data_IF_270808742694
#
_entry.id   IF_270808742694
#
_cell.length_a   1.000
_cell.length_b   1.000
_cell.length_c   1.000
_cell.angle_alpha   90.00
_cell.angle_beta   90.00
_cell.angle_gamma   90.00
#
_symmetry.space_group_name_H-M   'P 1'
#
loop_
_entity.id
_entity.type
_entity.pdbx_description
1 polymer ?
#
# COMPACT_ATOMS: atom_id res chain seq x y z
N UNK A 1 2.02 -22.30 4.76
CA UNK A 1 1.54 -22.34 3.34
C UNK A 1 2.32 -21.19 3.03
N UNK A 2 3.33 -20.73 2.47
CA UNK A 2 3.68 -19.56 1.64
C UNK A 2 3.10 -19.43 0.33
N UNK A 3 1.75 -18.91 0.12
CA UNK A 3 0.94 -19.46 -0.94
C UNK A 3 1.36 -17.82 -1.29
N UNK A 4 1.85 -17.22 -2.58
CA UNK A 4 1.64 -15.91 -3.17
C UNK A 4 0.53 -14.91 -2.73
N UNK A 5 0.23 -14.32 -2.16
CA UNK A 5 -0.92 -13.22 -1.77
C UNK A 5 -1.62 -12.85 -2.77
N UNK A 6 -1.20 -12.64 -4.36
CA UNK A 6 -1.55 -12.22 -5.45
C UNK A 6 -1.06 -12.79 -6.69
N UNK A 7 -1.51 -13.43 -7.74
CA UNK A 7 -1.50 -13.39 -8.98
C UNK A 7 -0.83 -11.96 -9.38
N UNK A 8 0.36 -11.93 -10.05
CA UNK A 8 0.64 -10.65 -10.46
C UNK A 8 -0.28 -10.11 -11.87
N UNK A 9 -0.43 -11.09 -12.98
CA UNK A 9 -1.59 -10.55 -13.96
C UNK A 9 -2.93 -10.20 -13.44
N UNK A 10 -4.04 -10.94 -12.53
CA UNK A 10 -4.64 -10.70 -11.96
C UNK A 10 -4.87 -9.35 -11.51
N UNK A 11 -3.54 -9.40 -10.54
CA UNK A 11 -3.52 -7.77 -9.47
C UNK A 11 -3.50 -6.79 -10.70
N UNK A 12 -2.11 -7.05 -11.66
CA UNK A 12 -2.26 -5.54 -12.79
C UNK A 12 -3.81 -5.46 -12.91
N UNK A 13 -4.56 -6.81 -13.93
CA UNK A 13 -5.67 -6.27 -14.09
C UNK A 13 -7.11 -5.64 -13.03
N UNK A 14 -6.81 -5.92 -11.82
CA UNK A 14 -7.66 -5.48 -10.29
C UNK A 14 -7.42 -4.20 -9.60
N UNK A 15 -5.72 -4.23 -9.44
CA UNK A 15 -5.45 -2.59 -8.62
C UNK A 15 -5.37 -1.91 -9.04
N UNK A 16 -6.81 -0.86 -9.39
CA UNK A 16 -6.45 0.35 -10.07
C UNK A 16 -5.85 1.99 -8.97
N UNK A 17 -5.27 1.00 -7.70
CA UNK A 17 -5.05 2.24 -6.84
C UNK A 17 -6.22 3.31 -6.25
N UNK A 18 -5.12 4.63 -6.08
CA UNK A 18 -6.26 5.31 -5.12
C UNK A 18 -5.82 6.54 -6.29
N UNK A 19 -7.36 7.47 -6.28
CA UNK A 19 -7.21 8.41 -7.29
C UNK A 19 -6.46 9.49 -6.75
N UNK A 20 -5.41 9.81 -7.79
CA UNK A 20 -4.21 10.60 -7.85
C UNK A 20 -3.30 10.23 -6.94
N UNK A 21 -2.94 8.93 -6.52
CA UNK A 21 -1.77 8.31 -5.27
C UNK A 21 -0.57 8.67 -6.63
N UNK A 22 -0.25 7.79 -7.70
CA UNK A 22 0.81 8.04 -8.46
C UNK A 22 1.65 9.41 -8.99
N UNK A 23 0.09 10.37 -8.96
CA UNK A 23 0.93 11.34 -8.84
C UNK A 23 1.73 12.43 -7.93
N UNK A 24 1.03 12.12 -7.03
CA UNK A 24 1.62 12.28 -4.99
C UNK A 24 2.70 11.92 -4.71
N UNK A 25 2.53 10.95 -5.24
CA UNK A 25 4.00 10.32 -5.06
C UNK A 25 5.00 10.31 -5.84
N UNK A 26 4.97 10.77 -7.23
CA UNK A 26 6.11 11.06 -8.33
C UNK A 26 6.34 12.59 -7.89
N UNK A 27 5.37 13.59 -7.38
CA UNK A 27 5.72 14.99 -7.01
C UNK A 27 6.74 14.96 -5.76
N UNK A 28 6.89 13.58 -4.68
CA UNK A 28 7.87 13.62 -3.86
C UNK A 28 9.20 13.06 -4.12
N UNK A 29 8.88 12.43 -4.95
CA UNK A 29 9.85 11.41 -5.85
C UNK A 29 10.96 12.66 -6.59
N UNK A 30 10.16 13.54 -7.41
CA UNK A 30 11.27 14.39 -8.29
C UNK A 30 11.70 15.40 -7.23
N UNK A 31 11.50 15.76 -6.14
CA UNK A 31 11.92 16.59 -5.09
C UNK A 31 13.25 16.05 -4.31
N UNK A 32 13.02 14.32 -4.20
CA UNK A 32 14.11 13.93 -3.80
C UNK A 32 15.13 13.52 -4.70
N UNK A 33 14.68 13.58 -6.13
CA UNK A 33 15.54 13.31 -7.41
C UNK A 33 16.25 14.81 -7.35
N UNK A 34 15.84 16.16 -7.32
CA UNK A 34 16.38 17.12 -7.38
C UNK A 34 17.32 17.45 -6.07
N UNK A 35 17.46 16.85 -5.57
CA UNK A 35 18.14 16.87 -4.24
C UNK A 35 19.15 16.21 -4.43
N UNK A 36 19.65 15.38 -5.46
CA UNK A 36 20.43 14.09 -5.74
C UNK A 36 20.05 12.65 -5.27
N UNK A 37 19.20 12.53 -4.44
CA UNK A 37 18.83 10.99 -3.95
C UNK A 37 17.86 10.27 -4.90
N UNK A 38 18.19 8.78 -5.15
CA UNK A 38 16.93 7.99 -5.33
C UNK A 38 15.94 8.11 -4.53
N UNK A 39 15.68 7.50 -4.96
CA UNK A 39 13.91 6.82 -3.80
C UNK A 39 13.65 5.27 -4.03
N UNK A 40 12.94 4.59 -2.92
CA UNK A 40 12.55 3.50 -2.63
C UNK A 40 11.21 3.35 -2.34
N UNK A 41 10.43 2.41 -3.06
CA UNK A 41 9.18 1.95 -2.96
C UNK A 41 9.66 0.73 -2.12
N UNK A 42 8.90 0.37 -1.08
CA UNK A 42 8.18 -0.46 -0.12
C UNK A 42 7.04 -1.32 -0.25
N UNK A 43 7.34 -2.98 -0.52
CA UNK A 43 5.79 -3.80 -1.34
C UNK A 43 5.71 -3.23 -2.35
N UNK A 44 6.62 -2.86 -3.31
CA UNK A 44 6.20 -2.49 -4.89
C UNK A 44 5.52 -2.75 -5.79
N UNK A 45 4.98 -4.58 -5.21
CA UNK A 45 4.62 -5.56 -6.38
C UNK A 45 5.31 -5.72 -7.21
N UNK A 46 4.12 -5.19 -8.68
CA UNK A 46 4.08 -5.19 -9.79
C UNK A 46 4.48 -3.82 -10.63
N UNK A 47 5.46 -2.66 -9.85
CA UNK A 47 5.77 -1.34 -10.05
C UNK A 47 4.95 -0.67 -10.15
N UNK A 48 3.15 -0.85 -9.96
CA UNK A 48 2.32 0.46 -10.27
C UNK A 48 2.71 1.69 -10.00
N UNK A 49 3.21 2.15 -8.91
CA UNK A 49 4.04 3.22 -8.68
C UNK A 49 5.28 3.41 -8.82
N UNK A 50 6.26 2.80 -8.78
CA UNK A 50 8.10 2.70 -8.96
C UNK A 50 7.93 3.04 -10.86
N UNK A 51 7.45 2.18 -11.42
CA UNK A 51 7.56 2.39 -12.70
C UNK A 51 7.06 3.98 -13.35
N UNK A 52 6.16 4.35 -13.23
CA UNK A 52 5.94 5.46 -13.26
C UNK A 52 6.71 6.57 -13.16
N UNK A 53 7.64 6.64 -12.02
CA UNK A 53 8.77 7.50 -11.37
C UNK A 53 9.58 7.30 -12.09
N UNK A 54 10.03 5.84 -12.32
CA UNK A 54 11.18 5.89 -13.40
C UNK A 54 11.20 6.13 -14.83
N UNK A 55 10.15 6.19 -15.51
CA UNK A 55 9.83 7.27 -16.47
C UNK A 55 9.71 8.25 -17.08
N UNK A 56 9.39 8.74 -15.26
CA UNK A 56 9.56 10.74 -15.03
C UNK A 56 11.87 10.43 -15.03
N UNK A 57 12.01 9.98 -14.98
CA UNK A 57 13.96 9.98 -14.94
C UNK A 57 14.27 9.76 -13.35
N UNK A 58 13.55 9.58 -12.28
CA UNK A 58 14.06 9.62 -11.22
C UNK A 58 14.86 8.12 -11.16
N UNK A 59 15.56 7.69 -10.39
CA UNK A 59 16.15 6.35 -9.53
C UNK A 59 15.16 5.73 -8.78
N UNK A 60 14.74 4.69 -8.93
CA UNK A 60 13.77 4.22 -8.16
C UNK A 60 14.41 2.77 -7.39
N UNK A 61 13.94 2.42 -6.49
CA UNK A 61 14.22 0.83 -6.22
C UNK A 61 12.68 0.72 -5.97
N UNK A 62 12.49 -0.93 -6.46
CA UNK A 62 11.26 -1.22 -5.66
C UNK A 62 11.59 -2.24 -4.70
N UNK A 63 11.27 -2.61 -3.67
CA UNK A 63 11.51 -4.32 -2.98
C UNK A 63 9.92 -4.45 -2.43
N UNK A 64 9.80 -5.70 -2.73
CA UNK A 64 8.83 -6.88 -2.50
C UNK A 64 9.59 -7.93 -1.93
N UNK A 65 8.32 -9.21 -1.27
CA UNK A 65 8.71 -10.01 -0.59
C UNK A 65 8.55 -11.39 -1.49
N UNK A 66 7.63 -11.43 -2.76
CA UNK A 66 7.57 -12.01 -4.16
C UNK A 66 8.10 -11.53 -5.19
N UNK A 67 8.77 -12.65 -5.59
CA UNK A 67 9.35 -13.28 -6.73
C UNK A 67 8.57 -12.99 -8.23
N UNK A 68 7.27 -13.23 -8.04
CA UNK A 68 6.47 -13.33 -8.87
C UNK A 68 6.06 -11.60 -9.42
N UNK A 69 5.45 -10.90 -8.25
CA UNK A 69 5.26 -9.37 -8.46
C UNK A 69 6.45 -8.90 -8.89
N UNK A 70 8.03 -9.20 -8.46
CA UNK A 70 8.78 -8.67 -9.14
C UNK A 70 9.51 -8.87 -10.25
N UNK A 71 8.90 -10.62 -10.78
CA UNK A 71 9.63 -11.00 -12.25
C UNK A 71 8.26 -10.34 -13.00
N UNK A 72 7.09 -9.92 -12.77
CA UNK A 72 6.11 -8.94 -13.54
C UNK A 72 7.17 -7.23 -13.26
N UNK A 73 7.26 -7.02 -12.35
CA UNK A 73 7.47 -5.59 -12.73
C UNK A 73 8.94 -5.07 -13.86
N UNK A 74 9.98 -6.27 -13.85
CA UNK A 74 11.09 -6.46 -14.53
C UNK A 74 10.40 -6.48 -15.73
N UNK A 75 9.33 -7.44 -16.18
CA UNK A 75 8.82 -7.37 -17.28
C UNK A 75 8.44 -6.16 -17.33
N UNK A 76 7.80 -5.51 -17.10
CA UNK A 76 6.94 -3.87 -18.00
C UNK A 76 7.79 -3.20 -17.45
N UNK A 77 9.18 -3.15 -16.92
CA UNK A 77 10.25 -2.25 -16.63
C UNK A 77 11.16 -2.04 -17.58
N UNK A 78 10.86 -2.81 -18.66
CA UNK A 78 12.40 -3.93 -19.59
C UNK A 78 12.73 -2.35 -20.22
N UNK A 79 13.92 -2.31 -20.40
CA UNK A 79 14.25 -1.11 -21.20
C UNK A 79 14.67 0.62 -19.74
N UNK A 80 13.61 0.56 -18.99
CA UNK A 80 14.42 1.63 -17.60
C UNK A 80 15.45 0.79 -17.24
N UNK A 81 16.53 1.74 -17.10
CA UNK A 81 18.06 1.54 -16.55
C UNK A 81 17.95 2.04 -15.11
N UNK A 82 16.77 2.88 -14.87
CA UNK A 82 16.99 3.85 -13.57
C UNK A 82 16.32 3.14 -13.11
N UNK A 83 15.45 2.23 -12.88
CA UNK A 83 14.52 1.33 -12.22
C UNK A 83 15.30 -0.30 -11.47
N UNK A 84 15.40 -0.46 -10.32
CA UNK A 84 16.15 -1.23 -9.54
C UNK A 84 14.87 -2.23 -8.76
N UNK A 85 15.03 -3.53 -8.94
CA UNK A 85 13.50 -4.51 -7.81
C UNK A 85 14.60 -5.77 -7.35
N UNK A 86 14.55 -5.26 -6.10
CA UNK A 86 14.88 -6.34 -4.72
C UNK A 86 13.82 -6.96 -4.02
N UNK A 87 14.46 -8.55 -3.83
CA UNK A 87 13.69 -9.09 -2.61
C UNK A 87 13.81 -9.39 -1.84
N UNK A 88 12.71 -9.01 -0.64
CA UNK A 88 13.49 -8.45 0.45
C UNK A 88 11.82 -8.22 1.14
N UNK A 89 11.71 -8.66 2.71
CA UNK A 89 11.02 -7.88 3.25
C UNK A 89 11.02 -6.62 4.35
N UNK A 90 10.18 -5.84 4.34
CA UNK A 90 9.78 -4.43 4.48
C UNK A 90 10.47 -3.93 6.27
N UNK A 91 10.36 -4.97 6.77
CA UNK A 91 10.40 -5.54 8.10
C UNK A 91 12.06 -4.97 8.53
N UNK A 92 12.41 -5.72 7.55
CA UNK A 92 14.39 -6.06 7.75
C UNK A 92 15.11 -5.94 6.12
N UNK A 93 15.85 -4.94 5.86
CA UNK A 93 16.95 -4.74 4.73
C UNK A 93 17.54 -4.25 4.99
N UNK A 94 18.61 -5.04 4.01
CA UNK A 94 19.90 -3.48 4.14
C UNK A 94 20.46 -3.68 3.06
N UNK A 95 20.44 -2.46 2.62
CA UNK A 95 20.92 -1.75 0.88
C UNK A 95 21.87 -0.67 1.32
N UNK A 96 23.04 -0.64 0.25
CA UNK A 96 24.21 0.41 0.43
C UNK A 96 24.09 1.76 0.21
N UNK A 97 22.98 2.25 -0.24
CA UNK A 97 22.32 3.03 -0.87
C UNK A 97 21.54 3.69 0.50
N UNK A 98 21.57 5.19 0.14
CA UNK A 98 20.48 5.64 0.86
C UNK A 98 19.80 7.01 0.32
N UNK A 99 18.20 7.23 0.61
CA UNK A 99 17.53 7.69 -0.19
C UNK A 99 17.06 8.92 0.64
N UNK A 100 16.44 9.58 -0.05
CA UNK A 100 15.79 11.05 -0.26
C UNK A 100 14.32 10.79 0.32
N UNK A 101 13.70 9.47 -0.39
CA UNK A 101 12.22 9.46 0.08
C UNK A 101 12.22 7.73 -0.27
N UNK A 102 10.96 6.92 0.90
CA UNK A 102 10.55 6.31 1.13
C UNK A 102 9.53 6.05 0.82
N UNK A 103 8.61 5.65 0.29
CA UNK A 103 7.33 5.15 0.26
C UNK A 103 6.48 4.02 0.25
N UNK A 104 5.40 4.12 0.83
CA UNK A 104 4.40 2.64 1.12
C UNK A 104 3.05 2.91 0.78
N UNK A 105 2.60 2.72 -0.92
CA UNK A 105 1.30 3.02 -1.30
C UNK A 105 0.12 1.88 -1.48
N UNK A 106 -0.85 2.05 -1.57
CA UNK A 106 -1.64 1.00 -1.46
C UNK A 106 -2.17 0.21 -0.31
N UNK A 107 -1.71 1.30 1.07
CA UNK A 107 -2.12 0.57 2.18
C UNK A 107 -1.26 -0.79 2.47
N UNK A 108 0.20 -0.63 1.73
CA UNK A 108 0.71 -1.88 2.01
C UNK A 108 1.28 -2.36 3.48
N UNK A 109 2.03 -0.94 3.99
CA UNK A 109 1.85 -1.18 5.85
C UNK A 109 0.68 -1.41 6.19
N UNK A 110 -0.32 -1.61 5.97
CA UNK A 110 -1.47 -2.48 6.95
C UNK A 110 -1.12 -4.06 7.07
N UNK A 111 -0.17 -4.81 6.09
CA UNK A 111 0.15 -5.88 6.34
C UNK A 111 1.00 -6.62 7.61
N UNK A 112 1.38 -4.86 7.85
CA UNK A 112 2.21 -5.33 9.00
C UNK A 112 1.22 -5.20 10.55
N UNK A 113 0.93 -6.87 10.96
CA UNK A 113 -0.15 -6.51 11.83
C UNK A 113 0.09 -6.45 13.34
N UNK A 114 1.36 -6.85 13.71
CA UNK A 114 1.88 -6.45 14.66
C UNK A 114 2.75 -4.95 14.89
N UNK A 115 2.67 -4.22 16.34
CA UNK A 115 3.33 -2.94 16.39
C UNK A 115 5.00 -2.93 16.60
N UNK A 116 6.09 -4.40 16.45
CA UNK A 116 6.95 -4.53 16.59
C UNK A 116 7.49 -4.51 14.92
N UNK A 117 6.58 -5.69 14.13
CA UNK A 117 6.73 -5.45 12.73
C UNK A 117 6.57 -4.11 12.31
N UNK A 118 5.68 -3.41 12.46
CA UNK A 118 5.71 -1.82 12.25
C UNK A 118 6.59 -1.04 12.46
N UNK A 119 7.28 -1.36 13.23
CA UNK A 119 8.48 -0.33 14.15
C UNK A 119 9.54 -0.83 13.41
N UNK A 120 9.95 -2.70 13.18
CA UNK A 120 10.68 -3.04 12.62
C UNK A 120 11.10 -2.55 11.13
N UNK A 121 9.95 -2.34 10.60
CA UNK A 121 9.51 -1.91 9.15
C UNK A 121 10.21 -0.04 9.38
N UNK A 122 9.67 0.71 10.21
CA UNK A 122 9.88 2.42 10.28
C UNK A 122 11.24 2.48 10.81
N UNK A 123 12.02 1.69 11.72
CA UNK A 123 13.64 2.14 11.83
C UNK A 123 14.43 1.43 11.06
N UNK A 124 13.91 0.49 10.09
CA UNK A 124 14.78 -0.21 8.56
C UNK A 124 14.68 1.07 7.73
N UNK A 125 13.48 1.64 7.47
CA UNK A 125 13.50 2.76 6.85
C UNK A 125 13.95 4.44 7.09
N UNK A 126 14.32 4.47 8.49
CA UNK A 126 14.70 5.35 8.97
C UNK A 126 16.31 5.54 9.18
N UNK A 127 17.04 4.15 8.85
CA UNK A 127 18.28 4.10 8.86
C UNK A 127 18.49 4.38 7.69
N UNK A 128 17.61 4.06 6.49
CA UNK A 128 18.34 3.94 5.26
C UNK A 128 17.84 5.51 4.83
N UNK A 129 17.38 6.00 5.03
CA UNK A 129 17.00 7.68 4.82
C UNK A 129 18.00 8.65 4.70
N UNK A 130 18.22 9.70 3.86
CA UNK A 130 18.97 10.75 4.59
C UNK A 130 18.59 11.59 5.75
N UNK A 131 19.52 12.29 6.41
CA UNK A 131 19.14 13.25 7.06
C UNK A 131 18.15 14.13 6.19
N UNK A 132 16.77 14.64 7.07
CA UNK A 132 16.03 15.48 5.94
C UNK A 132 15.21 14.73 5.13
N UNK A 133 15.49 13.43 4.92
CA UNK A 133 14.43 12.55 3.92
C UNK A 133 13.05 12.52 4.59
N UNK A 134 12.51 11.93 3.52
CA UNK A 134 10.91 11.68 4.03
C UNK A 134 10.45 10.20 3.70
N UNK A 135 9.49 10.37 4.39
CA UNK A 135 8.48 8.83 4.34
C UNK A 135 7.05 9.55 4.03
N UNK A 136 6.44 8.32 3.25
CA UNK A 136 5.40 9.04 2.72
C UNK A 136 4.68 7.34 2.54
N UNK A 137 3.48 7.67 3.48
CA UNK A 137 2.88 5.92 3.68
C UNK A 137 1.01 6.49 3.61
N UNK A 138 0.54 5.74 2.62
CA UNK A 138 -1.52 5.96 2.90
C UNK A 138 -1.74 4.66 3.51
N UNK A 139 -2.52 4.87 4.36
CA UNK A 139 -3.81 3.61 4.59
C UNK A 139 -5.10 4.19 4.87
N UNK A 140 -6.00 3.13 4.93
CA UNK A 140 -7.44 3.84 5.40
C UNK A 140 -7.55 4.10 6.33
N UNK A 141 -8.48 5.11 6.11
CA UNK A 141 -9.22 5.52 7.76
C UNK A 141 -10.52 4.45 8.29
N UNK A 142 -10.07 3.67 9.86
CA UNK A 142 -10.81 2.88 9.89
C UNK A 142 -12.04 3.86 10.20
N UNK A 143 -13.21 3.07 9.20
CA UNK A 143 -14.45 4.16 9.93
C UNK A 143 -15.25 3.35 11.24
N UNK A 144 -15.50 3.51 12.16
CA UNK A 144 -16.04 3.34 13.27
C UNK A 144 -17.55 2.91 12.85
N UNK A 145 -18.45 3.17 12.12
CA UNK A 145 -19.56 2.95 11.90
C UNK A 145 -19.63 1.34 10.80
N UNK A 146 -18.91 1.71 9.93
CA UNK A 146 -18.88 0.48 9.13
C UNK A 146 -18.28 -0.58 9.42
N UNK A 147 -17.55 -0.43 11.17
CA UNK A 147 -16.77 -1.75 11.65
C UNK A 147 -17.93 -2.12 12.55
N UNK A 148 -19.11 -1.45 13.46
CA UNK A 148 -19.70 -1.30 14.14
C UNK A 148 -20.68 -2.45 13.35
N UNK A 149 -21.34 -1.87 12.01
CA UNK A 149 -21.94 -3.17 11.38
C UNK A 149 -21.86 -4.37 10.79
N UNK A 150 -20.32 -4.31 10.58
CA UNK A 150 -19.88 -5.66 10.37
C UNK A 150 -19.83 -6.85 12.03
N UNK A 151 -19.48 -6.16 12.85
CA UNK A 151 -19.50 -6.95 14.32
C UNK A 151 -21.26 -6.94 14.52
N UNK A 152 -22.29 -6.47 13.99
CA UNK A 152 -23.38 -6.63 14.52
C UNK A 152 -24.48 -6.86 13.25
N UNK A 153 -24.73 -6.78 12.35
CA UNK A 153 -25.72 -6.69 11.39
C UNK A 153 -25.37 -7.39 10.06
N UNK A 154 -23.89 -7.22 9.63
CA UNK A 154 -23.24 -7.93 9.07
C UNK A 154 -22.34 -9.48 9.07
N UNK A 155 -22.14 -9.58 10.37
CA UNK A 155 -21.42 -10.69 10.59
C UNK A 155 -21.45 -11.82 10.13
N UNK A 156 -21.02 -12.90 9.68
CA UNK A 156 -21.04 -13.54 8.55
C UNK A 156 -21.83 -13.53 7.37
N UNK A 157 -22.10 -12.30 7.20
CA UNK A 157 -22.94 -12.57 5.93
C UNK A 157 -21.70 -11.74 4.49
N UNK A 158 -21.96 -12.22 2.94
CA UNK A 158 -21.63 -12.45 1.85
C UNK A 158 -22.57 -11.04 1.55
N UNK A 159 -21.88 -9.59 1.13
CA UNK A 159 -22.28 -8.59 0.91
C UNK A 159 -22.11 -8.54 -0.94
N UNK A 160 -22.90 -8.58 -1.49
CA UNK A 160 -22.54 -7.92 -3.37
C UNK A 160 -21.95 -6.41 -3.02
N UNK A 161 -20.90 -6.57 -3.68
CA UNK A 161 -20.22 -4.71 -4.01
C UNK A 161 -20.56 -4.61 -5.59
N UNK A 162 -20.92 -2.87 -5.26
CA UNK A 162 -21.96 -2.61 -6.63
C UNK A 162 -20.30 -2.52 -7.43
N UNK A 163 -20.47 -3.02 -8.59
CA UNK A 163 -19.49 -3.11 -9.86
C UNK A 163 -19.99 -2.41 -11.34
N UNK A 164 -19.10 -1.73 -11.61
CA UNK A 164 -19.46 -1.13 -13.30
C UNK A 164 -20.09 -1.68 -14.08
N UNK A 165 -21.22 -1.91 -14.50
CA UNK A 165 -21.92 -3.21 -15.79
C UNK A 165 -20.55 -3.64 -16.92
N UNK A 166 -20.36 -4.99 -16.19
CA UNK A 166 -19.30 -5.64 -16.85
C UNK A 166 -19.65 -7.02 -16.31
N UNK A 167 -19.58 -8.16 -16.76
CA UNK A 167 -19.68 -9.86 -17.11
C UNK A 167 -18.83 -10.01 -15.35
N UNK A 168 -18.76 -9.16 -14.55
CA UNK A 168 -18.58 -9.59 -13.04
C UNK A 168 -19.60 -9.31 -12.35
N UNK A 169 -19.50 -10.50 -11.04
CA UNK A 169 -20.23 -10.11 -9.64
C UNK A 169 -19.07 -10.41 -9.05
N UNK A 170 -19.03 -9.20 -7.87
CA UNK A 170 -17.94 -9.37 -6.86
C UNK A 170 -19.02 -9.49 -5.37
N UNK A 171 -18.43 -10.12 -4.43
CA UNK A 171 -18.52 -10.05 -3.21
C UNK A 171 -17.87 -9.88 -1.99
N UNK A 172 -18.42 -9.69 -0.89
CA UNK A 172 -17.47 -9.59 0.24
C UNK A 172 -17.88 -9.79 1.11
N UNK A 173 -17.38 -10.17 2.46
CA UNK A 173 -17.14 -10.47 3.93
C UNK A 173 -15.82 -9.98 4.81
N UNK A 174 -16.45 -9.50 5.25
CA UNK A 174 -14.95 -8.59 7.11
C UNK A 174 -15.66 -9.50 8.36
N UNK A 175 -14.55 -9.76 8.88
CA UNK A 175 -14.45 -10.24 10.32
C UNK A 175 -13.50 -9.35 10.72
N UNK A 176 -13.90 -8.29 11.75
CA UNK A 176 -12.80 -7.53 12.41
C UNK A 176 -12.85 -8.20 13.86
N UNK A 177 -11.39 -8.04 14.27
CA UNK A 177 -10.91 -8.81 15.81
C UNK A 177 -10.60 -7.53 16.19
N UNK A 178 -11.63 -6.99 17.18
CA UNK A 178 -11.38 -5.25 17.71
C UNK A 178 -10.38 -5.27 18.94
N UNK A 179 -10.00 -6.59 19.28
CA UNK A 179 -8.91 -6.50 20.35
C UNK A 179 -7.63 -6.07 19.34
N UNK A 180 -7.28 -6.87 18.50
CA UNK A 180 -5.69 -7.22 17.73
C UNK A 180 -5.64 -6.05 16.68
N UNK A 181 -7.16 -5.54 16.31
CA UNK A 181 -7.13 -4.22 15.57
C UNK A 181 -6.76 -4.90 14.25
N UNK A 182 -7.10 -5.67 13.77
CA UNK A 182 -6.87 -6.10 12.49
C UNK A 182 -8.66 -6.97 12.16
N UNK A 183 -8.70 -6.58 10.36
CA UNK A 183 -9.68 -6.82 9.92
C UNK A 183 -9.11 -8.40 8.97
N UNK A 184 -9.96 -9.31 9.02
CA UNK A 184 -9.93 -10.46 7.88
C UNK A 184 -11.26 -9.71 6.51
N UNK A 185 -11.00 -10.19 5.53
CA UNK A 185 -11.39 -9.50 4.04
C UNK A 185 -11.44 -10.66 3.25
N UNK A 186 -12.39 -11.13 3.00
CA UNK A 186 -12.58 -12.34 1.39
C UNK A 186 -13.66 -11.57 0.66
N UNK A 187 -12.55 -11.20 -0.62
CA UNK A 187 -13.01 -10.81 -2.01
C UNK A 187 -13.23 -12.09 -3.06
N UNK A 188 -14.77 -12.54 -3.21
CA UNK A 188 -15.23 -13.11 -3.83
C UNK A 188 -15.12 -12.37 -5.81
N UNK A 189 -14.62 -12.47 -6.81
CA UNK A 189 -14.82 -11.70 -8.09
C UNK A 189 -15.18 -13.02 -8.76
N UNK A 190 -16.45 -13.12 -9.37
CA UNK A 190 -16.98 -14.05 -10.54
C UNK A 190 -17.36 -13.71 -11.88
N UNK A 191 -16.64 -14.29 -12.92
CA UNK A 191 -16.57 -13.78 -14.58
C UNK A 191 -18.24 -14.78 -14.87
N UNK A 192 -18.68 -14.31 -15.12
CA UNK A 192 -20.07 -15.00 -15.95
C UNK A 192 -19.88 -14.90 -17.54
N UNK A 193 -20.38 -15.41 -18.25
CA UNK A 193 -20.50 -15.96 -19.43
C UNK A 193 -21.73 -14.83 -19.95
N UNK A 194 -22.17 -15.13 -21.42
CA UNK A 194 -23.48 -13.96 -22.13
C UNK A 194 -24.70 -14.31 -21.52
N UNK A 195 -24.85 -15.47 -20.84
CA UNK A 195 -26.24 -16.09 -20.46
C UNK A 195 -26.14 -15.96 -18.84
N UNK A 196 -25.16 -15.29 -18.17
CA UNK A 196 -25.15 -15.02 -16.95
C UNK A 196 -24.62 -16.32 -16.16
N UNK A 197 -23.91 -17.67 -16.48
CA UNK A 197 -23.45 -18.19 -15.77
C UNK A 197 -22.55 -18.08 -15.40
N UNK A 198 -21.51 -18.50 -14.29
CA UNK A 198 -20.23 -18.06 -13.47
C UNK A 198 -19.06 -18.89 -14.40
N UNK A 199 -17.96 -18.58 -15.32
CA UNK A 199 -17.26 -19.27 -15.85
C UNK A 199 -15.82 -19.46 -15.24
N UNK A 200 -15.80 -18.36 -14.37
CA UNK A 200 -14.69 -18.43 -13.68
C UNK A 200 -14.86 -17.30 -11.89
N UNK A 201 -14.19 -17.96 -10.90
CA UNK A 201 -14.36 -17.29 -9.67
C UNK A 201 -12.77 -17.27 -8.97
N UNK A 202 -13.10 -15.95 -8.29
CA UNK A 202 -11.33 -15.73 -7.59
C UNK A 202 -11.78 -15.47 -5.95
N UNK A 203 -10.88 -16.39 -5.46
CA UNK A 203 -11.42 -16.18 -4.16
C UNK A 203 -9.99 -15.16 -3.47
N UNK A 204 -10.27 -14.09 -3.08
CA UNK A 204 -8.88 -13.45 -2.06
C UNK A 204 -8.95 -13.07 -1.16
N UNK A 205 -8.05 -13.75 0.22
CA UNK A 205 -8.36 -13.19 1.55
C UNK A 205 -7.23 -12.26 1.62
N UNK A 206 -7.56 -11.47 2.56
CA UNK A 206 -6.89 -10.18 2.84
C UNK A 206 -6.79 -9.56 4.29
N UNK A 207 -5.60 -9.56 5.00
CA UNK A 207 -5.71 -9.04 6.19
C UNK A 207 -4.66 -8.20 6.72
N UNK A 208 -5.94 -7.39 7.26
CA UNK A 208 -4.96 -5.81 7.37
C UNK A 208 -5.15 -5.32 8.87
N UNK A 209 -3.96 -4.89 9.37
CA UNK A 209 -4.26 -4.25 10.73
C UNK A 209 -4.90 -2.82 10.30
N UNK A 210 -6.03 -2.10 11.23
CA UNK A 210 -6.22 -1.06 11.07
C UNK A 210 -6.01 -0.28 11.57
N UNK A 211 -5.34 1.35 11.25
CA UNK A 211 -4.48 2.11 12.22
C UNK A 211 -5.83 3.33 12.32
N UNK A 212 -5.34 3.67 13.88
CA UNK A 212 -5.94 4.91 13.71
C UNK A 212 -4.92 6.45 14.14
N UNK A 213 -5.72 6.94 13.45
CA UNK A 213 -4.65 8.50 13.31
C UNK A 213 -3.54 8.93 14.40
N UNK A 214 -3.97 9.06 16.06
CA UNK A 214 -2.82 9.00 17.14
C UNK A 214 -2.00 7.82 17.10
N UNK A 215 -2.72 6.58 16.58
CA UNK A 215 -1.69 5.06 16.89
C UNK A 215 -0.85 5.44 15.76
N UNK A 216 -0.95 5.93 14.59
CA UNK A 216 -0.15 6.15 13.27
C UNK A 216 1.18 7.04 14.12
N UNK A 217 0.74 8.25 14.62
CA UNK A 217 1.22 9.55 14.82
C UNK A 217 2.42 8.93 15.91
N UNK A 218 1.97 8.41 16.59
CA UNK A 218 2.92 7.99 18.20
C UNK A 218 3.23 6.58 17.43
N UNK A 219 3.79 5.68 16.44
CA UNK A 219 4.62 5.00 16.14
C UNK A 219 5.49 5.93 14.63
N UNK A 220 5.29 6.86 14.10
CA UNK A 220 6.08 7.39 13.56
C UNK A 220 7.16 8.32 14.35
N UNK A 221 6.42 9.00 15.31
CA UNK A 221 7.43 9.69 16.54
C UNK A 221 8.34 8.41 17.55
N UNK A 222 7.83 7.28 17.75
CA UNK A 222 8.56 6.48 17.98
C UNK A 222 9.72 5.53 17.13
N UNK A 223 9.49 5.74 16.02
CA UNK A 223 10.72 5.53 15.19
C UNK A 223 11.57 6.84 14.74
N UNK A 224 11.26 8.00 15.41
CA UNK A 224 12.37 8.80 15.03
C UNK A 224 12.02 9.55 14.28
N UNK A 225 10.41 10.07 13.54
CA UNK A 225 10.16 10.59 12.68
C UNK A 225 9.25 11.98 13.52
N UNK A 226 9.57 12.87 12.51
CA UNK A 226 8.89 14.16 12.50
C UNK A 226 7.44 14.49 11.59
N UNK A 227 6.51 14.42 11.48
CA UNK A 227 5.14 14.53 10.84
C UNK A 227 5.30 15.87 10.51
N UNK A 228 4.96 16.09 9.01
CA UNK A 228 5.42 17.03 8.45
C UNK A 228 3.72 17.33 7.55
N UNK A 229 3.05 16.30 7.37
CA UNK A 229 1.67 16.37 6.79
C UNK A 229 0.88 15.34 6.84
N UNK A 230 -0.49 15.65 7.27
CA UNK A 230 -1.44 14.39 7.23
C UNK A 230 -2.50 15.02 6.42
N UNK A 231 -2.92 14.42 5.29
CA UNK A 231 -3.82 14.80 4.25
C UNK A 231 -4.76 13.74 4.13
N UNK A 232 -6.28 13.77 3.83
CA UNK A 232 -7.07 12.95 3.60
C UNK A 232 -7.31 12.44 2.01
N UNK A 233 -7.05 12.81 1.49
CA UNK A 233 -6.77 12.14 -0.17
C UNK A 233 -5.29 12.73 -0.55
N UNK A 234 -5.29 11.93 -1.72
CA UNK A 234 -4.09 12.69 -2.61
C UNK A 234 -3.31 13.52 -3.55
N UNK A 235 -5.10 14.69 -3.27
CA UNK A 235 -4.83 15.56 -3.61
C UNK A 235 -4.22 16.99 -3.03
N UNK A 236 -3.94 16.84 -1.72
CA UNK A 236 -3.25 17.97 -0.44
C UNK A 236 -4.71 18.38 0.43
N UNK A 237 -5.79 17.54 0.01
CA UNK A 237 -7.43 17.90 0.95
C UNK A 237 -6.81 17.63 2.71
N UNK A 238 -7.66 18.90 3.65
CA UNK A 238 -7.52 18.02 4.77
C UNK A 238 -7.66 16.82 5.32
N UNK A 239 -7.18 16.11 6.38
CA UNK A 239 -7.90 15.12 6.97
C UNK A 239 -8.80 15.18 7.52
N UNK A 240 -10.56 14.76 7.36
CA UNK A 240 -11.53 15.34 8.12
C UNK A 240 -11.78 13.77 8.87
N UNK A 241 -13.12 14.47 9.51
CA UNK A 241 -14.08 13.10 9.68
C UNK A 241 -15.04 12.25 8.77
N UNK A 242 -14.91 12.66 7.49
CA UNK A 242 -15.45 11.90 6.03
C UNK A 242 -14.03 11.33 5.33
N UNK A 243 -12.71 11.93 5.73
CA UNK A 243 -11.89 10.85 4.30
C UNK A 243 -11.68 9.30 5.18
N UNK A 244 -11.71 9.35 3.54
CA UNK A 244 -10.80 7.31 3.36
C UNK A 244 -9.76 7.11 4.06
N UNK A 245 -8.61 8.33 3.21
CA UNK A 245 -7.34 7.72 3.79
C UNK A 245 -6.97 8.54 4.21
N UNK A 246 -5.77 7.77 5.10
CA UNK A 246 -4.80 9.14 5.66
C UNK A 246 -3.80 8.87 5.05
N UNK A 247 -3.05 10.00 4.17
CA UNK A 247 -2.20 10.05 3.20
C UNK A 247 -0.79 11.26 4.26
N UNK A 248 -0.15 10.11 5.10
CA UNK A 248 1.43 11.00 5.82
C UNK A 248 2.53 11.37 5.42
N UNK A 249 2.99 12.07 5.20
CA UNK A 249 4.20 12.82 5.06
C UNK A 249 4.73 12.97 6.20
N UNK A 250 6.22 12.26 6.41
CA UNK A 250 6.89 12.31 7.67
C UNK A 250 8.70 12.60 7.44
N UNK A 251 8.99 13.15 8.15
CA UNK A 251 10.50 13.43 8.32
C UNK A 251 11.01 12.96 9.10
N UNK A 252 12.81 12.71 8.47
CA UNK A 252 13.62 12.19 9.38
C UNK A 252 14.30 13.50 9.77
N UNK A 253 14.55 13.96 10.75
CA UNK A 253 15.03 15.11 11.44
C UNK A 253 17.09 14.99 11.19
N UNK A 254 17.10 16.22 10.81
CA UNK A 254 18.48 16.55 10.35
C UNK A 254 20.01 15.84 11.51
#
# INVERSE_FOLDING_TARGET
MTGELYDPVAYDATAQGVPGDVEFYLGLAREAHAAGFPVLELACGTGRVAIPIAQAGVRVVGLDQSAAMLGRAREKSAGLDNARWVEGDMREFDLPERFGLFFIPYRSFQHLLTVDDQLGCLRCIHRHLVPGGRLAIDIFNPDVVKIAEWLTSKRGSLQRRAIPPSARVAWETHVYHTVDQFVESTFIDDKLDGDGVVISRLYRDLKLRYIFRYEMEHLLARAGFEVEALYGDFFGGAFEDSSSEMVWVARRPA
#
